data_IF_541251749369
#
_entry.id   IF_541251749369
#
_cell.length_a   1.000
_cell.length_b   1.000
_cell.length_c   1.000
_cell.angle_alpha   90.00
_cell.angle_beta   90.00
_cell.angle_gamma   90.00
#
_symmetry.space_group_name_H-M   'P 1'
#
loop_
_entity.id
_entity.type
_entity.pdbx_description
1 polymer ?
#
# COMPACT_ATOMS: atom_id res chain seq x y z
N UNK A 1 -0.47 3.13 22.36
CA UNK A 1 -0.08 4.65 21.71
C UNK A 1 -1.17 4.17 20.76
N UNK A 2 -1.64 5.20 19.96
CA UNK A 2 -2.35 5.13 18.54
C UNK A 2 -1.51 5.71 17.76
N UNK A 3 -1.12 4.65 16.62
CA UNK A 3 -0.50 5.26 15.67
C UNK A 3 -1.16 6.01 14.89
N UNK A 4 -0.69 6.60 14.65
CA UNK A 4 -0.89 8.01 13.25
C UNK A 4 -1.00 7.95 12.14
N UNK A 5 -2.60 7.87 11.37
CA UNK A 5 -2.37 7.81 10.08
C UNK A 5 -1.95 8.37 9.28
N UNK A 6 -1.02 9.67 9.53
CA UNK A 6 -0.01 10.08 8.97
C UNK A 6 1.35 9.26 8.89
N UNK A 7 1.73 8.51 9.92
CA UNK A 7 3.21 7.42 10.17
C UNK A 7 2.58 6.56 9.35
N UNK A 8 0.92 5.50 9.18
CA UNK A 8 1.19 4.69 8.33
C UNK A 8 1.21 5.04 7.02
N UNK A 9 1.31 6.04 6.32
CA UNK A 9 1.51 6.15 5.08
C UNK A 9 2.74 6.54 4.77
N UNK A 10 3.50 7.33 5.57
CA UNK A 10 4.73 8.05 5.82
C UNK A 10 5.74 6.20 5.34
N UNK A 11 5.27 5.50 6.44
CA UNK A 11 5.87 4.27 6.11
C UNK A 11 5.86 3.38 4.93
N UNK A 12 4.29 3.50 4.47
CA UNK A 12 4.01 3.06 3.44
C UNK A 12 4.74 3.79 1.74
N UNK A 13 4.71 5.03 2.12
CA UNK A 13 5.81 5.68 0.80
C UNK A 13 7.00 5.35 0.96
N UNK A 14 7.97 5.79 2.14
CA UNK A 14 9.42 5.49 2.37
C UNK A 14 9.82 3.98 2.29
N UNK A 15 9.40 3.04 2.38
CA UNK A 15 9.30 1.23 2.66
C UNK A 15 8.49 0.75 2.02
N UNK A 16 9.17 0.04 1.02
CA UNK A 16 7.92 -0.73 0.40
C UNK A 16 7.98 -2.40 0.72
N UNK A 17 8.80 -2.33 2.48
CA UNK A 17 8.18 -3.97 2.90
C UNK A 17 6.62 -3.46 3.48
N UNK A 18 6.13 -2.55 3.71
CA UNK A 18 5.32 -1.59 4.48
C UNK A 18 3.46 -1.73 3.85
N UNK A 19 4.27 -2.36 2.31
CA UNK A 19 3.09 -2.63 1.29
C UNK A 19 2.61 -3.89 0.98
N UNK A 20 1.55 -4.14 1.13
CA UNK A 20 1.28 -5.88 0.72
C UNK A 20 1.44 -5.65 -0.80
N UNK A 21 1.86 -6.66 -1.24
CA UNK A 21 2.16 -6.63 -3.16
C UNK A 21 0.55 -7.27 -3.48
N UNK A 22 0.12 -7.53 -3.33
CA UNK A 22 -1.41 -7.95 -3.15
C UNK A 22 -2.38 -7.01 -3.64
N UNK A 23 -2.31 -5.75 -2.43
CA UNK A 23 -2.68 -4.50 -2.59
C UNK A 23 -2.23 -3.59 -3.65
N UNK A 24 -0.80 -3.69 -3.47
CA UNK A 24 -0.32 -2.74 -5.14
C UNK A 24 -0.80 -3.10 -6.31
N UNK A 25 -0.91 -4.48 -6.36
CA UNK A 25 -1.10 -5.02 -7.69
C UNK A 25 -2.81 -5.05 -8.34
N UNK A 26 -3.88 -4.75 -7.23
CA UNK A 26 -4.60 -4.43 -7.53
C UNK A 26 -5.15 -2.97 -7.96
N UNK A 27 -4.35 -2.15 -7.01
CA UNK A 27 -4.47 -0.94 -7.41
C UNK A 27 -4.01 -0.23 -9.35
N UNK A 28 -2.76 -1.02 -8.96
CA UNK A 28 -1.55 -0.30 -10.01
C UNK A 28 -1.42 -1.53 -10.78
N UNK A 29 -2.40 -2.12 -11.62
CA UNK A 29 -2.01 -3.53 -12.71
C UNK A 29 -1.14 -3.27 -13.08
N UNK A 30 -0.15 -4.46 -13.35
CA UNK A 30 0.80 -4.59 -14.44
C UNK A 30 0.23 -6.00 -15.36
N UNK A 31 -0.81 -5.47 -16.54
CA UNK A 31 -1.34 -6.80 -17.18
C UNK A 31 -0.31 -7.70 -17.31
N UNK A 32 -0.47 -9.25 -17.53
CA UNK A 32 0.28 -10.30 -17.52
C UNK A 32 1.20 -10.81 -16.58
N UNK A 33 1.45 -10.29 -15.66
CA UNK A 33 2.40 -11.06 -14.19
C UNK A 33 1.54 -11.41 -13.34
N UNK A 34 1.32 -12.89 -13.27
CA UNK A 34 0.49 -13.21 -12.02
C UNK A 34 1.13 -13.48 -11.13
N UNK A 35 0.44 -12.07 -10.04
CA UNK A 35 0.52 -12.69 -8.84
C UNK A 35 0.40 -13.50 -8.27
N UNK A 36 1.21 -14.42 -7.40
CA UNK A 36 0.79 -16.03 -6.78
C UNK A 36 -0.54 -14.93 -5.23
N UNK A 37 -1.39 -15.77 -5.70
CA UNK A 37 -2.98 -15.26 -4.50
C UNK A 37 -2.55 -15.39 -3.34
N UNK A 38 -1.76 -16.31 -2.91
CA UNK A 38 -1.36 -16.83 -1.31
C UNK A 38 -0.38 -16.69 -1.17
N UNK A 39 0.71 -15.73 -1.13
CA UNK A 39 1.52 -15.46 0.13
C UNK A 39 1.79 -14.21 0.37
N UNK A 40 1.83 -13.73 1.58
CA UNK A 40 2.00 -12.28 2.51
C UNK A 40 3.26 -11.74 2.14
N UNK A 41 3.64 -11.49 0.53
CA UNK A 41 4.96 -11.02 -0.01
C UNK A 41 4.57 -9.33 0.35
N UNK A 42 5.20 -8.80 0.70
CA UNK A 42 5.51 -7.08 0.75
C UNK A 42 6.42 -6.97 -0.74
N UNK A 43 5.86 -5.47 -0.98
CA UNK A 43 6.09 -5.14 -2.37
C UNK A 43 8.06 -4.93 -2.35
N UNK A 44 8.39 -5.12 -1.00
CA UNK A 44 9.88 -5.34 -0.70
C UNK A 44 10.51 -6.63 -1.16
N UNK A 45 9.19 -7.86 -0.95
CA UNK A 45 9.60 -9.06 -1.05
C UNK A 45 9.45 -9.47 -2.55
N UNK A 46 8.49 -8.75 -3.15
CA UNK A 46 8.55 -8.61 -5.40
C UNK A 46 9.36 -8.13 -5.45
N UNK A 47 9.93 -7.22 -5.43
CA UNK A 47 11.17 -6.33 -5.62
C UNK A 47 12.59 -6.92 -6.10
N UNK A 48 12.57 -7.74 -4.36
CA UNK A 48 14.12 -8.71 -4.87
C UNK A 48 13.74 -10.21 -5.49
N UNK A 49 12.87 -10.47 -5.38
CA UNK A 49 12.74 -12.30 -6.51
C UNK A 49 11.95 -11.99 -7.58
N UNK A 50 11.16 -10.57 -7.70
CA UNK A 50 10.28 -10.47 -9.20
C UNK A 50 10.53 -11.65 -10.44
N UNK A 51 11.65 -12.16 -10.81
CA UNK A 51 11.88 -13.00 -11.68
C UNK A 51 11.17 -14.34 -11.80
N UNK A 52 11.05 -14.84 -10.07
CA UNK A 52 10.34 -15.80 -9.87
C UNK A 52 8.95 -15.35 -10.37
N UNK A 53 8.81 -14.46 -10.89
CA UNK A 53 6.81 -14.30 -11.15
C UNK A 53 6.73 -13.59 -12.56
N UNK A 54 8.20 -13.30 -13.51
CA UNK A 54 7.87 -13.06 -14.74
C UNK A 54 8.88 -14.12 -15.29
N UNK A 55 8.12 -14.98 -16.10
CA UNK A 55 8.69 -15.68 -16.81
C UNK A 55 9.91 -15.42 -17.99
N UNK A 56 9.89 -14.15 -18.62
CA UNK A 56 10.72 -13.97 -20.11
C UNK A 56 11.07 -12.47 -19.97
N UNK A 57 12.54 -13.23 -20.43
CA UNK A 57 13.64 -12.04 -20.62
C UNK A 57 13.04 -10.69 -21.24
N UNK A 58 12.63 -10.87 -22.21
CA UNK A 58 12.10 -9.25 -23.00
C UNK A 58 10.73 -8.62 -21.99
N UNK A 59 10.00 -9.10 -22.06
CA UNK A 59 9.00 -8.68 -20.38
C UNK A 59 9.25 -8.42 -19.23
N UNK A 60 10.29 -9.11 -19.16
CA UNK A 60 11.26 -8.47 -17.68
C UNK A 60 11.62 -6.90 -17.59
N UNK A 61 12.57 -6.54 -18.50
CA UNK A 61 13.02 -5.31 -18.30
C UNK A 61 11.40 -4.35 -19.10
N UNK A 62 11.09 -4.56 -19.25
CA UNK A 62 9.59 -3.60 -19.66
C UNK A 62 8.81 -3.76 -18.38
N UNK A 63 8.64 -5.10 -17.12
CA UNK A 63 8.07 -5.05 -15.87
C UNK A 63 8.88 -4.34 -15.54
N UNK A 64 10.03 -4.68 -15.08
CA UNK A 64 10.88 -3.71 -13.93
C UNK A 64 10.61 -1.98 -14.46
N UNK A 65 10.80 -1.75 -15.63
CA UNK A 65 10.47 -0.15 -15.27
C UNK A 65 9.15 0.27 -15.56
N UNK A 66 7.80 -0.28 -15.61
CA UNK A 66 6.36 0.04 -15.02
C UNK A 66 6.54 -0.08 -13.54
N UNK A 67 7.17 -0.85 -12.88
CA UNK A 67 7.16 -1.41 -11.85
C UNK A 67 8.01 -0.13 -10.73
N UNK A 68 8.85 0.40 -11.47
CA UNK A 68 9.24 1.66 -10.89
C UNK A 68 8.51 2.76 -11.17
N UNK A 69 7.71 3.27 -12.28
CA UNK A 69 6.82 4.11 -12.59
C UNK A 69 5.70 4.21 -11.76
N UNK A 70 4.93 2.73 -11.54
CA UNK A 70 3.51 3.10 -10.60
C UNK A 70 4.49 3.14 -9.30
N UNK A 71 5.57 2.61 -8.81
CA UNK A 71 6.11 2.74 -7.44
C UNK A 71 6.34 4.69 -7.20
N UNK A 72 6.68 5.42 -7.85
CA UNK A 72 6.88 7.03 -8.03
C UNK A 72 5.54 7.15 -8.13
N UNK A 73 4.16 6.68 -9.04
CA UNK A 73 3.38 7.44 -8.81
C UNK A 73 2.32 7.48 -7.12
N UNK A 74 2.40 5.90 -7.10
CA UNK A 74 2.01 5.27 -5.75
C UNK A 74 2.72 6.46 -4.67
N UNK A 75 4.06 6.57 -4.58
CA UNK A 75 4.65 7.59 -3.08
C UNK A 75 4.37 9.17 -4.00
N UNK A 76 3.64 9.63 -4.84
CA UNK A 76 2.82 10.94 -5.40
C UNK A 76 1.71 11.13 -4.51
N UNK A 77 0.97 9.87 -4.80
CA UNK A 77 -0.35 9.91 -4.44
C UNK A 77 -0.49 9.80 -2.95
N UNK A 78 0.03 8.93 -2.41
CA UNK A 78 0.24 8.71 -0.85
C UNK A 78 0.97 10.38 -0.08
N UNK A 79 2.01 10.96 -0.50
CA UNK A 79 2.08 12.42 -0.62
C UNK A 79 0.73 13.54 -0.30
N UNK A 80 0.26 13.43 -1.69
CA UNK A 80 -1.26 14.01 -1.92
C UNK A 80 -2.62 13.99 -0.83
N UNK A 81 -2.53 12.24 -0.65
CA UNK A 81 -3.68 11.81 0.31
C UNK A 81 -2.80 12.36 1.90
N UNK A 82 -1.87 11.97 1.68
CA UNK A 82 -1.43 12.57 3.74
C UNK A 82 -1.86 14.15 3.94
N UNK A 83 -1.89 15.14 2.92
CA UNK A 83 -1.98 16.50 2.52
C UNK A 83 -3.20 16.68 2.47
N UNK A 84 -4.19 16.22 2.19
CA UNK A 84 -6.03 15.75 1.93
C UNK A 84 -6.19 15.66 3.58
N UNK A 85 -5.71 14.21 4.48
CA UNK A 85 -5.89 13.66 5.45
C UNK A 85 -5.85 15.03 6.83
N UNK A 86 -4.53 15.79 6.68
CA UNK A 86 -4.17 16.63 7.28
C UNK A 86 -5.54 17.82 7.20
N UNK A 87 -5.29 18.18 6.42
CA UNK A 87 -6.53 19.16 5.77
C UNK A 87 -7.90 18.85 6.32
N UNK A 88 -8.16 17.52 6.48
CA UNK A 88 -9.34 16.92 7.03
C UNK A 88 -9.43 16.87 8.45
N UNK A 89 -8.30 17.60 8.85
CA UNK A 89 -8.18 16.89 11.02
C UNK A 89 -8.06 15.69 11.16
N UNK A 90 -7.99 14.44 9.55
CA UNK A 90 -7.83 12.91 10.39
C UNK A 90 -6.31 12.58 10.27
N UNK A 91 -6.74 12.65 12.16
CA UNK A 91 -4.86 12.09 12.46
C UNK A 91 -5.05 11.15 12.78
N UNK A 92 -5.36 10.25 13.66
CA UNK A 92 -5.61 9.05 14.13
C UNK A 92 -6.72 7.50 13.48
N UNK A 93 -6.51 6.43 13.48
CA UNK A 93 -7.43 5.60 13.61
C UNK A 93 -8.81 5.96 13.97
N UNK A 94 -9.12 6.24 14.68
CA UNK A 94 -10.67 6.45 15.00
C UNK A 94 -11.13 8.02 14.60
N UNK A 95 -10.26 8.80 14.14
CA UNK A 95 -10.55 9.37 12.78
C UNK A 95 -11.02 9.61 12.21
N UNK A 96 -10.33 8.14 11.22
CA UNK A 96 -10.33 7.89 9.94
C UNK A 96 -11.76 6.65 10.02
N UNK A 97 -11.87 6.00 10.78
CA UNK A 97 -13.12 5.42 11.46
C UNK A 97 -14.14 6.16 11.37
N UNK A 98 -14.09 6.92 11.76
CA UNK A 98 -15.13 8.49 12.05
C UNK A 98 -15.63 9.34 10.78
N UNK A 99 -14.37 9.50 10.25
CA UNK A 99 -14.53 10.90 9.48
C UNK A 99 -13.77 10.35 7.92
N UNK A 100 -13.23 9.09 7.86
CA UNK A 100 -12.82 8.81 6.45
C UNK A 100 -13.30 8.50 5.41
N UNK A 101 -14.50 7.83 5.27
CA UNK A 101 -15.44 7.88 3.89
C UNK A 101 -15.43 9.33 3.20
N UNK A 102 -15.39 10.76 3.88
CA UNK A 102 -15.49 11.67 3.93
C UNK A 102 -14.40 12.59 3.08
N UNK A 103 -13.23 11.63 2.79
CA UNK A 103 -12.28 12.44 2.95
C UNK A 103 -12.02 11.71 1.63
N UNK A 104 -11.67 12.96 0.52
CA UNK A 104 -11.04 12.48 -1.09
C UNK A 104 -9.74 11.72 -1.16
N UNK A 105 -9.26 10.35 -0.55
CA UNK A 105 -8.22 10.05 -0.76
C UNK A 105 -7.90 8.93 -1.85
N UNK A 106 -6.70 8.49 -2.42
CA UNK A 106 -6.79 7.79 -3.63
C UNK A 106 -6.88 6.13 -2.64
N UNK A 107 -7.10 5.04 -3.32
CA UNK A 107 -7.15 3.63 -3.28
C UNK A 107 -6.43 2.90 -2.90
N UNK A 108 -4.85 3.51 -2.50
CA UNK A 108 -3.82 3.21 -1.82
C UNK A 108 -3.90 3.42 -0.03
N UNK A 109 -4.05 4.91 -0.28
CA UNK A 109 -3.83 4.99 1.20
C UNK A 109 -5.43 4.88 2.42
N UNK A 110 -6.71 4.67 1.61
CA UNK A 110 -7.67 4.13 1.84
C UNK A 110 -7.54 2.72 2.01
N UNK A 111 -6.89 1.59 1.30
CA UNK A 111 -6.77 0.24 1.53
C UNK A 111 -5.51 0.30 2.99
N UNK A 112 -4.71 0.78 2.83
CA UNK A 112 -3.82 0.72 4.06
C UNK A 112 -4.02 1.03 5.54
N UNK A 113 -5.10 2.29 5.26
CA UNK A 113 -6.14 2.99 6.65
C UNK A 113 -6.81 2.04 7.35
N UNK A 114 -7.77 1.28 6.10
CA UNK A 114 -8.68 0.21 6.43
C UNK A 114 -7.98 -1.00 6.98
N UNK A 115 -7.08 -1.48 5.98
CA UNK A 115 -6.62 -2.69 7.00
C UNK A 115 -5.65 -2.29 8.22
N UNK A 116 -5.02 -1.34 8.20
CA UNK A 116 -4.25 -0.68 9.84
C UNK A 116 -5.61 -0.83 10.50
N UNK A 117 -6.64 -0.36 10.69
CA UNK A 117 -7.87 -0.45 11.61
C UNK A 117 -8.16 -1.85 11.54
N UNK A 118 -8.38 -2.84 10.70
CA UNK A 118 -8.69 -3.94 11.11
C UNK A 118 -8.14 -4.60 11.76
N UNK A 119 -6.81 -4.47 11.82
CA UNK A 119 -5.55 -5.30 13.00
C UNK A 119 -5.40 -4.33 13.98
N UNK A 120 -6.20 -3.50 14.47
CA UNK A 120 -6.36 -2.35 15.15
C UNK A 120 -7.54 -3.16 16.21
N UNK A 121 -8.26 -3.41 15.60
CA UNK A 121 -9.85 -3.66 15.69
C UNK A 121 -9.88 -5.17 16.26
N UNK A 122 -9.03 -6.12 15.57
CA UNK A 122 -8.63 -7.76 16.04
C UNK A 122 -8.11 -7.17 17.70
N UNK A 123 -8.99 -8.44 18.62
CA UNK A 123 -8.68 -8.92 19.59
C UNK A 123 -7.23 -9.29 19.38
N UNK A 124 -6.18 -8.94 20.27
CA UNK A 124 -4.99 -9.89 20.80
C UNK A 124 -5.66 -10.98 20.89
N UNK A 125 -5.11 -12.17 20.24
CA UNK A 125 -5.70 -13.74 20.86
C UNK A 125 -4.52 -14.16 22.01
N UNK A 126 -4.90 -14.09 23.32
CA UNK A 126 -4.49 -14.60 24.54
C UNK A 126 -3.41 -15.50 24.06
N UNK A 127 -2.33 -15.49 23.79
CA UNK A 127 -1.35 -17.00 23.96
C UNK A 127 -1.49 -17.30 25.85
#
# INVERSE_FOLDING_TARGET
METPVETLLQRARDDWSAVPATTFFSIYPVHRYGVAPNSPLTMQHYRKDWRRFVPDSVNRKCFRYRLRLMGASMRRHLDQDRARLRAAKVVTLEDWKTKGDRVDIGPMARALLTEALQQAVLPSSPS
#
